data_IF_978316011863
#
_entry.id   IF_978316011863
#
_cell.length_a   1.000
_cell.length_b   1.000
_cell.length_c   1.000
_cell.angle_alpha   90.00
_cell.angle_beta   90.00
_cell.angle_gamma   90.00
#
_symmetry.space_group_name_H-M   'P 1'
#
loop_
_entity.id
_entity.type
_entity.pdbx_description
1 polymer ?
#
# COMPACT_ATOMS: atom_id res chain seq x y z
N UNK A 1 -1.09 -22.18 10.77
CA UNK A 1 -2.17 -22.58 9.54
C UNK A 1 -1.82 -22.99 8.05
N UNK A 2 -1.88 -24.01 7.43
CA UNK A 2 -1.08 -24.58 6.52
C UNK A 2 -1.80 -24.17 4.98
N UNK A 3 -1.05 -23.77 4.18
CA UNK A 3 -1.85 -23.25 2.91
C UNK A 3 -3.05 -24.14 2.35
N UNK A 4 -3.62 -23.87 1.47
CA UNK A 4 -5.09 -24.02 1.46
C UNK A 4 -4.81 -25.25 -0.22
N UNK A 5 -4.80 -26.80 0.75
CA UNK A 5 -4.48 -27.45 -0.83
C UNK A 5 -5.51 -28.03 -1.48
N UNK A 6 -6.81 -27.87 -1.21
CA UNK A 6 -7.89 -28.23 -1.64
C UNK A 6 -9.51 -27.43 -1.43
N UNK A 7 -10.46 -27.43 -2.73
CA UNK A 7 -11.10 -26.07 -2.53
C UNK A 7 -12.65 -26.32 -2.98
N UNK A 8 -13.55 -26.55 -2.25
CA UNK A 8 -14.61 -27.23 -3.04
C UNK A 8 -15.43 -26.78 -4.20
N UNK A 9 -15.02 -25.46 -4.59
CA UNK A 9 -15.80 -24.80 -6.18
C UNK A 9 -13.95 -24.30 -6.81
N UNK A 10 -12.85 -23.42 -6.00
CA UNK A 10 -12.10 -22.98 -6.78
C UNK A 10 -10.71 -24.06 -7.01
N UNK A 11 -10.36 -23.59 -8.38
CA UNK A 11 -9.06 -24.54 -8.43
C UNK A 11 -8.31 -24.16 -7.66
N UNK A 12 -7.16 -24.78 -7.12
CA UNK A 12 -6.13 -24.74 -6.12
C UNK A 12 -4.69 -24.95 -6.68
N UNK A 13 -4.21 -23.82 -7.40
CA UNK A 13 -2.88 -23.50 -8.47
C UNK A 13 -2.10 -24.00 -7.09
N UNK A 14 -0.90 -25.48 -8.06
CA UNK A 14 0.02 -25.77 -7.55
C UNK A 14 1.54 -24.26 -7.14
N UNK A 15 1.92 -24.44 -6.19
CA UNK A 15 2.44 -22.84 -5.94
C UNK A 15 4.11 -23.25 -5.91
N UNK A 16 5.13 -22.34 -6.06
CA UNK A 16 6.52 -22.04 -5.77
C UNK A 16 6.75 -21.95 -4.70
N UNK A 17 7.42 -22.82 -3.90
CA UNK A 17 7.71 -22.33 -2.42
C UNK A 17 8.84 -21.04 -2.48
N UNK A 18 8.66 -20.22 -1.65
CA UNK A 18 9.70 -18.74 -1.95
C UNK A 18 10.11 -18.51 -0.18
N UNK A 19 11.70 -18.42 -0.47
CA UNK A 19 11.81 -18.16 0.65
C UNK A 19 12.28 -16.38 1.20
N UNK A 20 12.12 -16.18 2.47
CA UNK A 20 12.23 -14.54 2.79
C UNK A 20 12.43 -14.24 4.11
N UNK A 21 13.06 -13.70 4.56
CA UNK A 21 13.04 -13.32 6.16
C UNK A 21 12.02 -12.28 6.78
N UNK A 22 11.92 -12.94 7.97
CA UNK A 22 11.05 -11.68 8.89
C UNK A 22 12.16 -11.13 10.49
N UNK A 23 12.37 -9.95 10.47
CA UNK A 23 12.84 -9.76 11.53
C UNK A 23 14.55 -10.95 11.75
N UNK A 24 14.98 -11.60 11.03
CA UNK A 24 15.91 -11.97 10.85
C UNK A 24 15.64 -13.50 10.80
N UNK A 25 14.30 -14.13 11.36
CA UNK A 25 13.70 -15.51 10.94
C UNK A 25 14.10 -15.58 9.60
N UNK A 26 13.74 -17.08 9.07
CA UNK A 26 14.27 -17.54 7.53
C UNK A 26 12.40 -17.91 7.73
N UNK A 27 11.93 -17.88 6.83
CA UNK A 27 10.29 -18.33 6.36
C UNK A 27 10.31 -18.83 5.22
N UNK A 28 8.80 -19.10 4.88
CA UNK A 28 8.31 -19.77 4.09
C UNK A 28 7.36 -19.52 3.15
N UNK A 29 7.10 -18.55 2.19
CA UNK A 29 5.98 -18.56 1.24
C UNK A 29 5.71 -19.21 0.38
N UNK A 30 4.37 -18.53 -0.53
CA UNK A 30 4.12 -19.14 -1.62
C UNK A 30 4.36 -18.46 -2.77
N UNK A 31 4.84 -18.44 -4.30
CA UNK A 31 4.72 -17.58 -5.10
C UNK A 31 2.87 -17.22 -5.67
N UNK A 32 2.96 -15.64 -5.53
CA UNK A 32 1.69 -15.15 -6.03
C UNK A 32 0.96 -14.70 -4.62
N UNK A 33 1.55 -15.42 -3.71
CA UNK A 33 1.48 -14.18 -1.92
C UNK A 33 1.59 -12.84 -1.73
N UNK A 34 0.90 -12.25 -1.02
CA UNK A 34 1.61 -10.88 -0.73
C UNK A 34 2.21 -11.28 0.52
N UNK A 35 2.64 -10.01 1.18
CA UNK A 35 3.71 -10.42 2.35
C UNK A 35 2.93 -11.00 3.66
N UNK A 36 1.55 -10.09 3.52
CA UNK A 36 0.45 -10.26 4.82
C UNK A 36 0.14 -11.77 5.21
N UNK A 37 -0.16 -12.17 3.82
CA UNK A 37 -0.79 -13.87 4.13
C UNK A 37 0.70 -14.68 3.81
N UNK A 38 1.46 -14.77 3.75
CA UNK A 38 2.60 -15.45 4.09
C UNK A 38 3.03 -15.39 5.13
N UNK A 39 2.96 -13.70 6.33
CA UNK A 39 3.06 -13.76 7.84
C UNK A 39 2.03 -14.78 8.16
N UNK A 40 0.84 -14.61 7.61
CA UNK A 40 -0.56 -14.82 8.36
C UNK A 40 0.18 -16.76 8.23
N UNK A 41 0.35 -17.44 7.39
CA UNK A 41 0.81 -19.21 6.93
C UNK A 41 1.59 -19.09 8.09
N UNK A 42 2.60 -18.16 8.54
CA UNK A 42 3.69 -18.67 9.56
C UNK A 42 3.07 -18.10 10.55
N UNK A 43 1.87 -18.25 10.87
CA UNK A 43 1.09 -17.77 12.67
C UNK A 43 2.02 -16.13 12.96
N UNK A 44 2.01 -15.22 12.05
CA UNK A 44 2.83 -14.39 12.63
C UNK A 44 1.13 -13.58 12.11
N UNK A 45 0.86 -12.81 13.57
CA UNK A 45 -0.70 -11.80 13.41
C UNK A 45 0.17 -10.09 13.18
N UNK A 46 1.21 -10.17 14.01
CA UNK A 46 1.64 -8.85 14.92
C UNK A 46 2.96 -8.40 13.63
N UNK A 47 2.51 -7.38 13.27
CA UNK A 47 3.46 -6.81 12.29
C UNK A 47 4.00 -5.46 12.65
N UNK A 48 4.05 -4.96 13.56
CA UNK A 48 4.36 -4.16 14.45
C UNK A 48 3.44 -3.44 15.38
N UNK A 49 3.87 -2.60 15.97
CA UNK A 49 3.29 -1.74 16.67
C UNK A 49 3.00 -0.17 16.89
N UNK A 50 1.91 0.47 17.47
CA UNK A 50 1.35 1.95 17.13
C UNK A 50 2.47 2.94 17.72
N UNK A 51 2.75 3.84 17.41
CA UNK A 51 3.86 4.84 17.95
C UNK A 51 3.29 5.16 19.30
N UNK A 52 1.88 5.16 19.34
CA UNK A 52 1.23 6.22 20.50
C UNK A 52 0.68 5.10 22.05
N UNK A 53 0.19 4.15 21.59
CA UNK A 53 -0.36 3.37 22.58
C UNK A 53 0.20 1.43 22.67
N UNK A 54 1.41 1.27 21.59
CA UNK A 54 2.27 0.23 21.68
C UNK A 54 1.55 -0.62 21.51
N UNK A 55 -0.01 -0.17 20.75
CA UNK A 55 -1.08 -0.94 20.84
C UNK A 55 -0.31 -2.44 19.13
N UNK A 56 -0.76 -3.76 19.55
CA UNK A 56 -0.24 -4.70 18.42
C UNK A 56 -1.16 -4.20 16.20
N UNK A 57 -0.38 -3.91 15.48
CA UNK A 57 -0.80 -4.05 14.31
C UNK A 57 -0.67 -4.86 13.53
N UNK A 58 -1.44 -5.32 12.73
CA UNK A 58 -1.08 -6.49 11.36
C UNK A 58 -2.35 -6.42 10.38
N UNK A 59 -3.23 -7.16 10.04
CA UNK A 59 -3.81 -7.56 9.22
C UNK A 59 -5.32 -6.76 9.70
N UNK A 60 -5.83 -5.72 9.15
CA UNK A 60 -6.97 -5.14 9.09
C UNK A 60 -7.99 -5.05 8.02
N UNK A 61 -7.66 -4.10 7.24
CA UNK A 61 -8.49 -4.05 6.19
C UNK A 61 -8.45 -4.99 4.55
N UNK A 62 -7.03 -5.34 4.90
CA UNK A 62 -6.46 -6.42 3.53
C UNK A 62 -6.49 -5.75 2.08
N UNK A 63 -6.95 -4.24 2.16
CA UNK A 63 -7.20 -3.90 1.06
C UNK A 63 -6.41 -2.34 0.34
N UNK A 64 -5.90 -2.20 1.28
CA UNK A 64 -4.28 -1.29 1.24
C UNK A 64 -4.97 0.46 2.03
N UNK A 65 -6.39 0.71 2.35
CA UNK A 65 -6.39 1.26 3.13
C UNK A 65 -6.39 1.82 3.98
N UNK A 66 -6.15 1.30 5.01
CA UNK A 66 -5.58 1.31 6.74
C UNK A 66 -4.35 1.80 7.06
N UNK A 67 -3.75 1.38 6.50
CA UNK A 67 -2.14 1.24 6.77
C UNK A 67 -1.66 0.01 7.84
N UNK A 68 -2.52 -0.16 8.91
CA UNK A 68 -2.36 -0.92 9.72
C UNK A 68 -1.29 -2.01 9.67
N UNK A 69 -0.95 -3.12 8.30
CA UNK A 69 -0.05 -3.95 7.73
C UNK A 69 0.83 -3.37 7.83
N UNK A 70 1.89 -2.42 7.80
CA UNK A 70 3.12 -1.60 7.31
C UNK A 70 4.39 -2.57 7.97
N UNK A 71 5.06 -2.77 6.75
CA UNK A 71 6.45 -3.42 7.36
C UNK A 71 7.06 -2.93 6.43
N UNK A 72 8.22 -2.82 6.65
CA UNK A 72 9.97 -2.46 6.36
C UNK A 72 10.04 -3.59 5.18
N UNK A 73 10.48 -3.29 3.97
CA UNK A 73 11.19 -3.92 3.12
C UNK A 73 12.23 -3.59 2.25
N UNK A 74 13.63 -4.20 2.42
CA UNK A 74 14.54 -3.53 2.09
C UNK A 74 14.71 -2.22 2.31
N UNK A 75 15.02 -1.52 3.76
CA UNK A 75 14.49 0.11 4.26
C UNK A 75 14.00 0.82 3.80
N UNK A 76 12.39 0.01 2.89
CA UNK A 76 11.03 0.81 2.68
C UNK A 76 10.00 0.69 2.87
N UNK A 77 9.22 1.23 3.69
CA UNK A 77 7.85 0.84 4.47
C UNK A 77 6.99 0.53 3.32
N UNK A 78 6.11 -0.28 3.85
CA UNK A 78 5.30 -1.09 2.57
C UNK A 78 3.97 -1.80 3.20
N UNK A 79 2.81 -1.27 2.71
CA UNK A 79 1.82 -2.15 2.98
C UNK A 79 1.88 -3.65 2.34
N UNK A 80 2.05 -4.50 3.79
CA UNK A 80 2.53 -6.13 3.45
C UNK A 80 0.80 -6.61 2.72
N UNK A 81 -0.63 -6.10 3.03
CA UNK A 81 -1.39 -6.37 2.38
C UNK A 81 -1.15 -5.96 0.65
N UNK A 82 -0.83 -5.32 0.30
CA UNK A 82 -0.62 -5.04 -1.54
C UNK A 82 0.27 -5.15 -1.78
N UNK A 83 1.78 -5.30 -0.85
CA UNK A 83 3.32 -5.99 -1.52
C UNK A 83 3.31 -7.28 -1.83
N UNK A 84 3.31 -7.80 -3.11
CA UNK A 84 3.57 -9.24 -3.50
C UNK A 84 5.17 -9.90 -3.00
N UNK A 85 4.98 -10.85 -2.24
CA UNK A 85 6.24 -11.68 -1.87
C UNK A 85 6.98 -12.18 -2.73
N UNK A 86 7.91 -11.97 -2.82
CA UNK A 86 9.38 -12.28 -3.98
C UNK A 86 10.55 -12.88 -3.02
N UNK A 87 10.94 -13.73 -3.89
CA UNK A 87 12.45 -15.29 -3.23
C UNK A 87 13.22 -13.71 -2.49
N UNK A 88 13.49 -14.34 -1.25
CA UNK A 88 14.90 -13.55 -0.32
C UNK A 88 14.58 -12.55 -0.32
N UNK A 89 13.48 -12.09 0.33
CA UNK A 89 13.09 -11.10 0.23
C UNK A 89 13.30 -10.39 2.09
N UNK A 90 13.79 -9.48 2.09
CA UNK A 90 13.83 -9.09 3.79
C UNK A 90 13.18 -8.33 4.14
N UNK A 91 11.79 -8.74 5.37
CA UNK A 91 10.76 -8.35 5.48
C UNK A 91 11.61 -8.07 7.31
N UNK A 92 10.94 -6.35 8.02
CA UNK A 92 10.83 -6.35 8.97
C UNK A 92 9.59 -5.60 9.70
N UNK A 93 9.78 -5.97 11.01
CA UNK A 93 8.28 -4.99 12.02
C UNK A 93 8.60 -3.60 11.58
N UNK A 94 7.39 -2.86 11.69
CA UNK A 94 7.46 -1.90 11.72
C UNK A 94 6.93 -1.00 12.91
N UNK A 95 7.88 -0.75 14.26
CA UNK A 95 7.41 -0.16 14.84
C UNK A 95 7.30 1.23 15.30
N UNK A 96 6.32 1.85 15.53
CA UNK A 96 6.69 3.25 15.61
C UNK A 96 5.97 4.19 14.16
N UNK A 97 6.81 5.41 14.26
CA UNK A 97 6.94 5.40 12.90
C UNK A 97 7.84 5.10 12.16
N UNK A 98 7.74 4.47 10.30
CA UNK A 98 8.81 3.96 9.81
C UNK A 98 9.84 5.05 8.93
N UNK A 99 11.40 4.83 9.47
CA UNK A 99 12.16 6.04 8.75
C UNK A 99 12.05 5.76 7.16
N UNK A 100 12.19 6.75 6.60
CA UNK A 100 12.57 7.13 5.05
C UNK A 100 13.54 6.74 4.44
N UNK A 101 13.87 5.90 3.48
CA UNK A 101 15.29 6.18 2.93
C UNK A 101 15.86 7.45 2.40
N UNK A 102 17.09 7.83 2.95
CA UNK A 102 17.25 8.76 2.52
C UNK A 102 18.15 8.60 1.49
N UNK A 103 17.87 9.54 0.30
CA UNK A 103 18.10 9.26 -0.98
C UNK A 103 19.07 10.42 -1.35
N UNK A 104 20.45 10.16 -0.97
CA UNK A 104 21.61 11.08 -1.35
C UNK A 104 22.05 11.27 -2.94
N UNK A 105 21.01 10.46 -3.91
CA UNK A 105 21.19 10.85 -5.48
C UNK A 105 20.81 12.33 -5.79
N UNK A 106 21.27 13.57 -6.12
CA UNK A 106 20.74 14.57 -6.94
C UNK A 106 19.95 13.89 -8.23
N UNK A 107 18.56 14.53 -7.46
CA UNK A 107 17.34 14.44 -8.52
C UNK A 107 17.72 14.95 -9.69
N UNK A 108 17.83 14.21 -10.85
CA UNK A 108 17.79 15.14 -12.21
C UNK A 108 16.60 15.37 -12.57
N UNK A 109 16.44 16.56 -12.88
CA UNK A 109 14.78 17.59 -13.20
C UNK A 109 14.84 16.75 -14.47
N UNK A 110 14.51 16.30 -15.13
CA UNK A 110 14.15 16.15 -16.59
C UNK A 110 13.22 17.26 -17.61
N UNK A 111 12.83 17.60 -18.41
CA UNK A 111 12.10 18.48 -19.36
C UNK A 111 10.89 18.72 -17.88
N UNK A 112 10.63 19.93 -17.90
CA UNK A 112 9.51 20.18 -17.36
C UNK A 112 8.65 21.69 -17.55
N UNK A 113 6.98 21.65 -17.42
CA UNK A 113 6.23 22.01 -18.10
C UNK A 113 6.09 23.12 -17.20
N UNK A 114 5.65 24.45 -16.86
CA UNK A 114 5.60 25.67 -16.06
C UNK A 114 3.74 25.65 -16.17
N UNK A 115 2.76 25.84 -15.19
CA UNK A 115 1.60 26.26 -15.70
C UNK A 115 1.14 26.90 -14.11
N UNK A 116 0.75 28.16 -15.00
CA UNK A 116 0.10 29.18 -13.98
C UNK A 116 -1.23 29.24 -13.41
N UNK A 117 -1.83 28.95 -12.06
CA UNK A 117 -3.27 28.60 -11.36
C UNK A 117 -3.37 29.27 -10.05
N UNK A 118 -4.38 29.74 -9.96
CA UNK A 118 -4.80 30.44 -8.66
C UNK A 118 -4.76 29.64 -7.71
N UNK A 119 -5.62 28.45 -8.15
CA UNK A 119 -5.29 27.18 -7.07
C UNK A 119 -5.22 25.66 -7.42
N UNK A 120 -4.33 24.91 -6.97
CA UNK A 120 -3.50 23.88 -7.02
C UNK A 120 -4.10 23.22 -6.01
N UNK A 121 -5.23 21.93 -6.34
CA UNK A 121 -5.95 20.71 -6.03
C UNK A 121 -5.09 19.45 -6.16
N UNK A 122 -4.54 19.00 -5.32
CA UNK A 122 -3.63 17.54 -4.87
C UNK A 122 -4.49 16.77 -4.24
N UNK A 123 -4.95 15.64 -5.58
CA UNK A 123 -5.72 14.37 -5.48
C UNK A 123 -7.10 14.93 -5.56
N UNK A 124 -7.65 13.85 -6.76
CA UNK A 124 -9.17 13.63 -7.04
C UNK A 124 -9.91 12.54 -6.65
N UNK A 125 -10.02 12.50 -5.21
CA UNK A 125 -10.80 12.14 -4.86
C UNK A 125 -12.20 12.62 -4.74
N UNK A 126 -12.79 12.43 -3.85
CA UNK A 126 -14.20 13.11 -3.62
C UNK A 126 -14.06 14.85 -3.13
N UNK A 127 -13.22 14.95 -2.29
CA UNK A 127 -12.83 15.85 -1.55
C UNK A 127 -12.30 16.53 -2.33
N UNK A 128 -11.45 16.88 -3.23
CA UNK A 128 -10.78 17.38 -4.38
C UNK A 128 -11.46 17.57 -5.39
N UNK A 129 -12.40 16.75 -6.26
CA UNK A 129 -13.59 16.85 -7.05
C UNK A 129 -14.40 17.93 -6.80
N UNK A 130 -15.04 18.10 -5.20
CA UNK A 130 -16.12 18.85 -5.42
C UNK A 130 -15.25 20.21 -5.14
N UNK A 131 -14.46 20.38 -4.27
CA UNK A 131 -13.44 21.48 -4.14
C UNK A 131 -13.24 22.15 -5.71
N UNK A 132 -12.48 21.56 -6.84
CA UNK A 132 -12.10 21.85 -7.98
C UNK A 132 -13.73 22.48 -8.71
N UNK A 133 -14.63 21.57 -7.99
CA UNK A 133 -15.98 21.81 -8.97
C UNK A 133 -16.44 23.41 -8.46
N UNK A 134 -16.71 23.22 -7.81
CA UNK A 134 -17.09 24.64 -6.76
C UNK A 134 -15.97 26.11 -7.11
N UNK A 135 -14.35 25.62 -6.87
CA UNK A 135 -13.70 26.54 -7.71
C UNK A 135 -14.20 27.20 -8.99
N UNK A 136 -14.41 25.89 -9.50
CA UNK A 136 -14.81 26.15 -11.16
C UNK A 136 -16.13 27.00 -11.36
N UNK A 137 -16.85 26.88 -10.17
CA UNK A 137 -18.28 27.76 -10.61
C UNK A 137 -18.69 28.56 -10.49
N UNK A 138 -17.06 28.82 -9.59
CA UNK A 138 -16.46 30.04 -9.07
C UNK A 138 -16.07 31.38 -9.67
N UNK A 139 -14.95 31.07 -11.28
CA UNK A 139 -14.25 31.24 -12.33
C UNK A 139 -13.01 31.51 -11.73
N UNK A 140 -12.93 30.57 -10.82
CA UNK A 140 -11.44 30.45 -10.14
C UNK A 140 -10.20 29.54 -11.26
N UNK A 141 -9.36 30.12 -11.45
CA UNK A 141 -8.33 29.48 -11.99
C UNK A 141 -7.90 28.05 -11.42
N UNK A 142 -8.48 26.67 -11.81
CA UNK A 142 -7.48 25.58 -10.89
C UNK A 142 -6.74 24.31 -11.90
N UNK A 143 -5.98 24.33 -11.34
CA UNK A 143 -5.85 23.27 -11.88
C UNK A 143 -5.72 21.75 -10.49
N UNK A 144 -6.13 20.75 -11.15
CA UNK A 144 -6.25 19.05 -10.47
C UNK A 144 -5.13 18.00 -10.98
N UNK A 145 -4.52 17.29 -9.97
CA UNK A 145 -3.59 16.57 -10.21
C UNK A 145 -3.73 15.52 -9.08
N UNK A 146 -3.88 14.44 -10.12
CA UNK A 146 -3.84 12.65 -9.39
C UNK A 146 -3.01 12.05 -9.70
N UNK A 147 -2.50 11.26 -8.83
CA UNK A 147 -1.55 9.72 -9.30
C UNK A 147 -2.01 9.07 -10.69
N UNK A 148 -3.10 9.01 -10.59
CA UNK A 148 -3.90 7.91 -11.35
C UNK A 148 -4.86 8.58 -12.48
N UNK A 149 -4.85 7.48 -13.40
CA UNK A 149 -5.25 7.87 -15.06
C UNK A 149 -6.71 8.54 -15.01
N UNK A 150 -7.56 7.60 -13.81
CA UNK A 150 -8.85 7.85 -13.48
C UNK A 150 -9.29 8.98 -12.52
N UNK A 151 -10.29 9.65 -12.03
CA UNK A 151 -10.56 10.60 -11.56
C UNK A 151 -11.45 9.80 -10.63
N UNK A 152 -12.18 10.49 -9.34
CA UNK A 152 -12.82 9.92 -8.18
C UNK A 152 -11.71 8.84 -7.32
N UNK A 153 -10.66 8.70 -7.10
CA UNK A 153 -10.18 8.29 -6.24
C UNK A 153 -10.79 6.54 -5.76
N UNK A 154 -10.68 6.40 -4.25
CA UNK A 154 -11.33 5.22 -4.32
C UNK A 154 -13.05 5.11 -4.10
N UNK A 155 -13.74 6.43 -5.02
CA UNK A 155 -14.84 5.98 -4.86
C UNK A 155 -15.59 5.09 -6.29
N UNK A 156 -14.30 4.91 -7.54
CA UNK A 156 -13.85 4.44 -8.77
C UNK A 156 -14.27 2.74 -7.94
N UNK A 157 -13.85 2.16 -7.25
CA UNK A 157 -13.55 0.81 -7.02
C UNK A 157 -15.27 0.98 -6.14
N UNK A 158 -16.00 1.72 -5.74
CA UNK A 158 -17.41 0.86 -5.18
C UNK A 158 -18.33 0.18 -6.21
N UNK A 159 -18.68 -0.84 -5.95
CA UNK A 159 -19.85 -1.45 -6.75
C UNK A 159 -20.99 -1.59 -6.54
N UNK A 160 -21.44 -0.87 -5.54
CA UNK A 160 -23.23 -0.92 -4.50
C UNK A 160 -23.41 0.31 -4.97
N UNK A 161 -24.71 0.31 -5.75
CA UNK A 161 -25.30 1.15 -5.87
C UNK A 161 -26.20 1.88 -4.30
N UNK A 162 -26.66 3.36 -3.99
CA UNK A 162 -27.36 3.88 -2.87
C UNK A 162 -28.77 3.92 -3.24
#
# INVERSE_FOLDING_TARGET
MEDLKEHPILEVPERKKITFTFDGEKLTGFEGMVISSALFVNKIKVFGHHVKDNSPQGIFCANGQCAQCNVIVNNVPVKACMTPLKENMIVKSCNGLPELPVIDEPITVGDFKIYDTEVLVIGAGPAGLSASKILGEKNVKVILIDDKAELGGKLVLQTHKF
#
